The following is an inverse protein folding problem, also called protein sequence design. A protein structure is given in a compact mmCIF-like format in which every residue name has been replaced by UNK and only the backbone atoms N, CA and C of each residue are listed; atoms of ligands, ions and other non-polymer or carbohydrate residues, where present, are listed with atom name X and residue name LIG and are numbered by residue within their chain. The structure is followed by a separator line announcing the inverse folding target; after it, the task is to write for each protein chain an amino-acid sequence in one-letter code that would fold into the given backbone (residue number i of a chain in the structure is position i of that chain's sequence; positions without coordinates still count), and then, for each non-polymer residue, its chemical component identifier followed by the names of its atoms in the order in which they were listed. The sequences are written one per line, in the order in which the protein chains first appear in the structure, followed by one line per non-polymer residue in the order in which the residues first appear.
data_IF_041597723338
#
_entry.id   IF_041597723338
#
_cell.length_a   1.000
_cell.length_b   1.000
_cell.length_c   1.000
_cell.angle_alpha   90.00
_cell.angle_beta   90.00
_cell.angle_gamma   90.00
#
_symmetry.space_group_name_H-M   'P 1'
#
loop_
_entity.id
_entity.type
_entity.pdbx_description
1 polymer ?
#
# COMPACT_ATOMS: atom_id res chain seq x y z
N UNK A 1 -5.92 6.22 18.85
CA UNK A 1 -6.40 5.65 17.16
C UNK A 1 -6.34 4.23 17.77
N UNK A 2 -7.66 3.61 17.28
CA UNK A 2 -7.62 2.66 17.50
C UNK A 2 -7.87 1.87 16.07
N UNK A 3 -8.25 0.24 15.82
CA UNK A 3 -7.98 -1.09 14.73
C UNK A 3 -9.52 -0.17 13.64
N UNK A 4 -10.41 0.08 14.22
CA UNK A 4 -11.81 0.21 13.51
C UNK A 4 -11.42 1.94 12.79
N UNK A 5 -11.10 2.89 13.45
CA UNK A 5 -10.70 4.19 12.97
C UNK A 5 -9.71 4.22 11.49
N UNK A 6 -8.51 2.95 11.46
CA UNK A 6 -7.60 2.67 10.63
C UNK A 6 -8.30 1.94 9.88
N UNK A 7 -9.24 1.34 9.64
CA UNK A 7 -10.00 0.36 8.85
C UNK A 7 -10.83 1.54 7.90
N UNK A 8 -11.36 2.26 8.64
CA UNK A 8 -12.26 3.39 8.12
C UNK A 8 -11.54 4.10 7.35
N UNK A 9 -10.22 4.56 7.63
CA UNK A 9 -8.67 5.85 6.96
C UNK A 9 -8.22 4.61 5.77
N UNK A 10 -8.69 3.58 5.83
CA UNK A 10 -7.98 2.60 4.63
C UNK A 10 -8.98 2.83 3.62
N UNK A 11 -9.99 2.59 3.95
CA UNK A 11 -11.32 2.50 3.35
C UNK A 11 -11.35 3.96 2.28
N UNK A 12 -11.33 5.16 2.68
CA UNK A 12 -11.00 6.58 2.72
C UNK A 12 -10.28 6.58 1.65
N UNK A 13 -9.07 6.33 2.25
CA UNK A 13 -8.24 6.22 0.88
C UNK A 13 -7.57 5.37 -0.09
N UNK A 14 -8.28 3.86 0.30
CA UNK A 14 -8.41 3.32 -1.21
C UNK A 14 -9.63 3.96 -2.21
N UNK A 15 -10.89 4.42 -1.44
CA UNK A 15 -11.28 4.78 -2.23
C UNK A 15 -11.75 6.25 -3.18
N UNK A 16 -10.83 7.16 -2.36
CA UNK A 16 -10.77 8.49 -3.00
C UNK A 16 -9.25 9.11 -2.85
N UNK A 17 -8.61 8.43 -2.33
CA UNK A 17 -6.89 8.81 -1.68
C UNK A 17 -6.79 10.29 -1.41
N UNK A 18 -7.50 10.34 -0.15
CA UNK A 18 -7.74 11.65 0.60
C UNK A 18 -6.77 11.89 1.01
N UNK A 19 -6.37 12.98 1.42
CA UNK A 19 -4.67 13.28 1.86
C UNK A 19 -4.56 13.13 3.33
N UNK A 20 -5.38 13.26 3.78
CA UNK A 20 -5.68 12.91 5.59
C UNK A 20 -5.62 11.82 5.82
N UNK A 21 -6.68 10.88 5.17
CA UNK A 21 -7.21 9.60 5.36
C UNK A 21 -5.45 8.89 5.35
N UNK A 22 -4.96 9.23 4.10
CA UNK A 22 -3.48 8.77 3.98
C UNK A 22 -2.43 8.74 5.21
N UNK A 23 -2.57 10.32 5.52
CA UNK A 23 -1.69 10.58 6.66
C UNK A 23 -1.57 10.03 8.01
N UNK A 24 -2.71 9.68 8.68
CA UNK A 24 -3.15 8.82 9.43
C UNK A 24 -2.65 7.49 9.58
N UNK A 25 -2.81 6.83 8.08
CA UNK A 25 -2.42 5.71 7.90
C UNK A 25 -0.45 5.66 7.83
N UNK A 26 0.07 6.58 7.38
CA UNK A 26 1.28 6.94 7.37
C UNK A 26 1.94 6.84 9.04
N UNK A 27 1.30 7.35 10.04
CA UNK A 27 1.86 7.81 11.35
C UNK A 27 1.46 6.72 12.06
N UNK A 28 0.62 5.76 11.53
CA UNK A 28 -0.06 4.45 12.39
C UNK A 28 1.53 3.05 12.00
N UNK A 29 2.18 3.78 10.96
CA UNK A 29 3.08 3.26 10.84
C UNK A 29 4.52 3.01 12.19
N UNK A 30 4.57 3.92 12.75
CA UNK A 30 5.03 4.23 13.89
C UNK A 30 3.86 3.69 15.54
N UNK A 31 3.52 4.02 15.03
CA UNK A 31 2.39 3.25 16.29
C UNK A 31 3.18 2.18 17.20
N UNK A 32 2.87 2.53 18.61
CA UNK A 32 3.70 1.19 19.74
C UNK A 32 2.92 0.26 19.34
N UNK A 33 1.58 0.06 18.61
CA UNK A 33 0.64 -0.96 18.80
C UNK A 33 1.03 -1.62 17.54
N UNK A 34 1.68 -2.87 17.46
CA UNK A 34 2.16 -3.83 16.51
C UNK A 34 0.72 -4.51 15.66
N UNK A 35 -0.16 -4.20 16.02
CA UNK A 35 -1.47 -4.64 15.32
C UNK A 35 -2.18 -3.58 14.55
N UNK A 36 -1.71 -2.23 14.74
CA UNK A 36 -2.15 -0.99 13.72
C UNK A 36 -1.02 -0.46 13.19
N UNK A 37 0.46 -0.67 13.15
CA UNK A 37 1.41 -1.06 12.21
C UNK A 37 1.24 -2.12 11.06
N UNK A 38 0.48 -3.25 11.37
CA UNK A 38 0.71 -3.95 10.30
C UNK A 38 -0.60 -3.67 9.52
N UNK A 39 -1.84 -3.33 10.18
CA UNK A 39 -3.16 -2.82 9.84
C UNK A 39 -2.79 -1.94 8.58
N UNK A 40 -2.01 -0.55 9.29
CA UNK A 40 -1.65 0.26 7.81
C UNK A 40 -0.99 -0.01 6.72
N UNK A 41 0.04 -0.98 7.16
CA UNK A 41 1.34 -1.02 6.61
C UNK A 41 0.36 -2.29 5.09
N UNK A 42 -0.96 -2.60 5.54
CA UNK A 42 -1.58 -3.89 4.52
C UNK A 42 -1.97 -2.61 3.78
N UNK A 43 -2.82 -1.96 4.47
CA UNK A 43 -3.91 -0.79 3.65
C UNK A 43 -3.12 -0.09 2.44
N UNK A 44 -2.25 0.66 2.66
CA UNK A 44 -0.98 0.96 2.11
C UNK A 44 -0.79 0.24 1.20
N UNK A 45 0.07 -0.97 1.40
CA UNK A 45 0.37 -2.15 0.47
C UNK A 45 -0.70 -1.84 -0.45
N UNK A 46 -1.91 -2.21 -0.11
CA UNK A 46 -3.22 -2.51 -1.01
C UNK A 46 -3.53 -1.66 -2.02
N UNK A 47 -2.93 -0.44 -1.42
CA UNK A 47 -3.40 1.21 -2.31
C UNK A 47 -2.16 1.29 -3.39
N UNK A 48 -0.78 0.57 -3.69
CA UNK A 48 0.28 0.58 -3.90
C UNK A 48 0.76 2.05 -4.66
N UNK A 49 0.52 2.26 -5.52
CA UNK A 49 1.45 3.48 -6.56
C UNK A 49 0.70 5.13 -5.92
N UNK A 50 -0.32 5.23 -5.16
CA UNK A 50 -0.58 6.11 -4.77
C UNK A 50 -0.29 6.44 -3.40
N UNK A 51 0.23 5.28 -2.65
CA UNK A 51 0.53 5.03 -1.31
C UNK A 51 2.09 5.32 -1.39
N UNK A 52 2.74 5.25 -2.96
CA UNK A 52 4.67 5.33 -2.77
C UNK A 52 4.23 6.60 -3.00
N UNK A 53 3.96 7.80 -3.48
CA UNK A 53 4.18 9.32 -3.23
C UNK A 53 3.95 9.92 -2.05
N UNK A 54 2.87 8.98 -1.48
CA UNK A 54 2.49 9.66 0.19
C UNK A 54 3.55 9.08 1.13
N UNK A 55 4.42 7.85 0.95
CA UNK A 55 5.32 7.41 1.74
C UNK A 55 6.82 8.04 1.56
N UNK A 56 6.80 8.37 0.15
CA UNK A 56 7.94 9.31 -0.20
C UNK A 56 8.00 11.10 0.68
N UNK A 57 6.74 11.72 0.18
CA UNK A 57 6.38 12.62 1.11
C UNK A 57 6.64 12.57 2.62
N UNK A 58 6.00 11.53 3.43
CA UNK A 58 5.96 11.05 4.52
C UNK A 58 8.05 11.21 5.11
N UNK A 59 8.49 10.44 4.33
CA UNK A 59 10.27 10.68 4.45
C UNK A 59 10.83 12.00 4.18
N UNK A 60 10.53 12.52 3.13
CA UNK A 60 10.99 13.60 2.83
C UNK A 60 10.49 15.16 4.01
N UNK A 61 9.22 14.77 4.77
CA UNK A 61 8.93 15.52 5.65
C UNK A 61 9.89 15.45 7.67
N UNK A 62 10.43 13.70 7.24
CA UNK A 62 10.80 13.74 8.63
C UNK A 62 9.85 12.95 9.17
N UNK A 63 7.95 12.85 8.99
CA UNK A 63 7.08 12.34 9.76
C UNK A 63 7.58 10.69 9.64
N UNK A 64 7.72 9.90 8.99
CA UNK A 64 8.15 8.96 9.01
C UNK A 64 9.29 8.07 9.19
N UNK A 65 10.31 7.21 9.52
CA UNK A 65 11.37 6.79 9.56
C UNK A 65 11.91 6.59 8.31
N UNK A 66 13.02 6.60 7.76
CA UNK A 66 13.09 5.78 6.32
C UNK A 66 13.69 4.21 6.68
N UNK A 67 13.98 3.86 7.31
CA UNK A 67 13.22 2.22 7.95
C UNK A 67 11.83 1.61 7.62
N UNK A 68 11.22 2.35 8.27
CA UNK A 68 9.57 1.95 8.48
C UNK A 68 9.44 2.21 6.73
N UNK A 69 9.32 3.09 6.14
CA UNK A 69 8.90 3.31 4.74
C UNK A 69 9.37 2.47 3.65
N UNK A 70 10.91 2.57 4.03
CA UNK A 70 11.37 1.59 2.81
C UNK A 70 10.88 -0.29 2.98
N UNK A 71 10.58 -0.60 3.79
CA UNK A 71 10.33 -1.55 4.27
C UNK A 71 8.50 -2.14 3.61
N UNK A 72 8.02 -1.00 4.23
CA UNK A 72 6.33 -0.79 3.17
C UNK A 72 6.45 -0.64 1.74
N UNK A 73 7.17 0.73 1.36
CA UNK A 73 7.97 0.78 0.02
C UNK A 73 7.96 -0.62 -0.76
N UNK A 74 8.91 -1.67 -0.27
CA UNK A 74 9.37 -2.82 -0.74
C UNK A 74 8.45 -3.60 -1.10
N UNK A 75 7.67 -3.88 0.09
CA UNK A 75 6.45 -4.63 -0.01
C UNK A 75 5.16 -3.81 -1.43
N UNK A 76 5.10 -3.07 -1.81
CA UNK A 76 4.14 -1.88 -2.65
C UNK A 76 4.87 -2.74 -3.91
N UNK A 77 6.18 -3.10 -3.81
CA UNK A 77 6.76 -3.05 -5.34
C UNK A 77 7.19 -4.47 -5.57
N UNK A 78 7.10 -5.62 -4.34
CA UNK A 78 6.82 -7.00 -4.26
C UNK A 78 5.41 -7.27 -4.93
N UNK A 79 4.42 -6.65 -4.44
CA UNK A 79 2.63 -6.64 -4.73
C UNK A 79 2.58 -6.09 -5.68
N UNK A 80 2.96 -5.21 -6.66
CA UNK A 80 3.17 -4.87 -7.80
C UNK A 80 3.28 -5.74 -9.00
N UNK A 81 4.43 -6.58 -9.06
CA UNK A 81 5.34 -7.26 -9.57
C UNK A 81 4.40 -8.68 -9.72
N UNK A 82 3.83 -8.87 -8.40
CA UNK A 82 2.97 -10.08 -8.35
C UNK A 82 1.70 -10.48 -9.19
N UNK A 83 1.24 -9.06 -9.11
CA UNK A 83 0.09 -8.76 -10.01
C UNK A 83 0.49 -8.59 -11.43
N UNK A 84 1.70 -8.25 -11.77
CA UNK A 84 2.24 -8.08 -13.13
C UNK A 84 2.38 -9.47 -14.15
N UNK A 85 2.90 -10.67 -13.17
CA UNK A 85 3.30 -11.56 -13.76
C UNK A 85 1.97 -12.76 -13.60
N UNK A 86 1.30 -12.66 -13.02
CA UNK A 86 -0.20 -13.21 -13.13
C UNK A 86 -0.87 -12.79 -14.51
N UNK A 87 -1.25 -11.76 -14.73
CA UNK A 87 -1.88 -10.94 -15.97
C UNK A 87 -0.70 -11.44 -16.95
N UNK A 88 0.07 -11.78 -17.13
CA UNK A 88 1.18 -12.33 -18.46
C UNK A 88 0.55 -13.52 -18.82
N UNK A 89 0.50 -14.59 -17.28
CA UNK A 89 0.19 -15.77 -17.95
C UNK A 89 -1.29 -16.49 -18.37
N UNK A 90 -2.18 -15.39 -17.93
CA UNK A 90 -3.34 -15.40 -18.73
C UNK A 90 -3.30 -15.12 -20.47
N UNK A 91 -2.68 -13.70 -20.52
CA UNK A 91 -2.97 -13.31 -21.39
C UNK A 91 -2.32 -14.41 -22.50
N UNK A 92 -1.17 -14.85 -22.42
CA UNK A 92 -0.50 -15.42 -23.22
C UNK A 92 -1.34 -17.21 -23.22
N UNK A 93 -2.07 -17.60 -22.29
CA UNK A 93 -3.11 -18.92 -22.97
C UNK A 93 -4.14 -18.62 -24.04
N UNK A 94 -4.49 -16.75 -23.53
CA UNK A 94 -5.74 -16.88 -24.83
C UNK A 94 -5.09 -16.84 -25.74
N UNK A 95 -4.12 -16.34 -26.11
CA UNK A 95 -3.31 -16.07 -27.35
C UNK A 95 -3.74 -17.60 -27.73
N UNK A 96 -2.66 -18.51 -27.39
CA UNK A 96 -2.47 -19.49 -27.98
C UNK A 96 -4.07 -20.56 -27.94
N UNK A 97 -5.10 -20.26 -27.20
CA UNK A 97 -6.29 -20.90 -27.97
C UNK A 97 -6.88 -20.31 -28.72
N UNK A 98 -6.63 -18.95 -29.30
CA UNK A 98 -7.27 -18.18 -30.15
C UNK A 98 -6.73 -19.13 -31.45
N UNK A 99 -5.53 -19.49 -31.70
CA UNK A 99 -4.93 -19.93 -32.48
C UNK A 99 -5.49 -21.91 -33.40
N UNK A 100 -6.04 -21.97 -32.28
CA UNK A 100 -6.87 -23.47 -32.94
C UNK A 100 -7.99 -23.51 -33.26
#
# INVERSE_FOLDING_TARGET
MDANYMLACGIVWRKTADPEAGWELVEALESPDPRLRLLAQSLLVENGKDSMDLLEGAVASGILSPEVAGSCMAEILRSGQARQTGGQTIKQHWVDVSLC
#
